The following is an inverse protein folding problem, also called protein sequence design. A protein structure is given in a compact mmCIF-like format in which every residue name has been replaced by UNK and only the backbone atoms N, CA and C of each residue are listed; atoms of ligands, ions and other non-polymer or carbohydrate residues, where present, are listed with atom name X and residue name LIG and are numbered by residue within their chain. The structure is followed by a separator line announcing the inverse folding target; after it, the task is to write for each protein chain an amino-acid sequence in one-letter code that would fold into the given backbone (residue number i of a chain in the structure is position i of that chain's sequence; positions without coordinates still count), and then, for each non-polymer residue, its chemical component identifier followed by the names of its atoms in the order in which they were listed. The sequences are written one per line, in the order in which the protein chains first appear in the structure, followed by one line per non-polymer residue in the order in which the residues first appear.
data_IF_381299853911
#
_entry.id   IF_381299853911
#
_cell.length_a   1.000
_cell.length_b   1.000
_cell.length_c   1.000
_cell.angle_alpha   90.00
_cell.angle_beta   90.00
_cell.angle_gamma   90.00
#
_symmetry.space_group_name_H-M   'P 1'
#
loop_
_entity.id
_entity.type
_entity.pdbx_description
1 polymer ?
#
# COMPACT_ATOMS: atom_id res chain seq x y z
N UNK A 1 8.51 -0.28 13.70
CA UNK A 1 8.05 0.55 13.26
C UNK A 1 8.19 -0.40 11.51
N UNK A 2 7.15 -0.91 10.68
CA UNK A 2 7.40 -1.53 9.33
C UNK A 2 8.49 -1.07 8.20
N UNK A 3 9.92 -1.91 7.77
CA UNK A 3 10.21 -1.70 6.97
C UNK A 3 9.22 -1.49 5.44
N UNK A 4 9.78 -0.17 4.70
CA UNK A 4 9.09 0.04 3.22
C UNK A 4 10.68 -0.23 2.41
N UNK A 5 10.04 -1.02 1.24
CA UNK A 5 10.98 -1.18 0.38
C UNK A 5 10.78 -0.63 -0.90
N UNK A 6 11.65 -0.47 -2.06
CA UNK A 6 11.40 0.03 -3.26
C UNK A 6 12.29 1.39 -2.98
N UNK A 7 12.15 1.60 -4.67
CA UNK A 7 12.52 3.50 -4.38
C UNK A 7 11.87 4.52 -3.60
N UNK A 8 11.95 4.26 -2.60
CA UNK A 8 10.94 5.94 -1.75
C UNK A 8 12.29 6.68 -1.90
N UNK A 9 11.42 7.99 -2.20
CA UNK A 9 11.67 9.69 -2.00
C UNK A 9 11.33 10.26 -0.41
N UNK A 10 10.79 9.54 0.29
CA UNK A 10 10.64 9.92 1.51
C UNK A 10 9.99 9.25 2.89
N UNK A 11 10.39 9.72 3.68
CA UNK A 11 9.59 8.59 4.86
C UNK A 11 8.01 8.40 5.19
N UNK A 12 7.40 8.90 4.07
CA UNK A 12 6.09 8.71 4.06
C UNK A 12 5.43 7.79 2.90
N UNK A 13 6.65 7.20 2.20
CA UNK A 13 5.79 6.09 1.46
C UNK A 13 6.09 6.70 -0.14
N UNK A 14 5.58 7.74 -0.32
CA UNK A 14 6.11 8.55 -1.92
C UNK A 14 7.56 7.32 -2.32
N UNK A 15 7.02 7.18 -3.64
CA UNK A 15 8.05 6.70 -4.73
C UNK A 15 8.60 7.54 -5.77
N UNK A 16 9.54 6.91 -6.70
CA UNK A 16 10.20 7.75 -7.68
C UNK A 16 8.54 7.62 -8.70
N UNK A 17 7.69 6.73 -9.03
CA UNK A 17 6.94 5.97 -9.59
C UNK A 17 5.29 7.25 -9.59
N UNK A 18 5.06 7.42 -8.12
CA UNK A 18 4.15 7.58 -7.41
C UNK A 18 4.27 8.68 -6.42
N UNK A 19 3.96 10.19 -6.30
CA UNK A 19 4.77 10.92 -5.32
C UNK A 19 3.81 12.06 -5.00
N UNK A 20 2.99 12.29 -5.53
CA UNK A 20 1.47 13.48 -4.52
C UNK A 20 2.12 13.35 -3.05
N UNK A 21 0.83 14.51 -2.74
CA UNK A 21 1.07 14.78 -1.56
C UNK A 21 0.13 13.61 -0.86
N UNK A 22 -1.15 13.32 -1.84
CA UNK A 22 -1.92 11.99 -1.65
C UNK A 22 -1.24 10.41 -1.64
N UNK A 23 -0.11 10.01 -2.33
CA UNK A 23 1.01 9.09 -2.37
C UNK A 23 1.22 8.51 -0.87
N UNK A 24 0.54 8.40 0.21
CA UNK A 24 0.78 8.07 1.55
C UNK A 24 0.77 6.99 2.07
N UNK A 25 0.64 5.84 1.19
CA UNK A 25 0.30 4.62 1.44
C UNK A 25 1.14 3.35 0.96
N UNK A 26 1.87 2.52 1.30
CA UNK A 26 2.18 1.45 1.17
C UNK A 26 1.23 0.00 1.48
N UNK A 27 1.75 -0.80 0.27
CA UNK A 27 0.61 -1.96 0.21
C UNK A 27 1.79 -3.44 0.55
N UNK A 28 1.33 -4.44 1.65
CA UNK A 28 2.05 -5.16 2.06
C UNK A 28 1.17 -6.13 1.19
N UNK A 29 2.38 -7.17 0.12
CA UNK A 29 2.48 -7.51 -0.77
C UNK A 29 2.61 -9.16 -0.12
N UNK A 30 1.14 -9.78 -0.91
CA UNK A 30 0.98 -11.10 -0.11
C UNK A 30 2.10 -12.33 -0.48
N UNK A 31 2.54 -12.07 -1.98
CA UNK A 31 4.13 -13.01 -2.19
C UNK A 31 5.01 -12.96 -1.16
N UNK A 32 5.49 -11.78 -0.44
CA UNK A 32 6.63 -11.54 0.76
C UNK A 32 6.58 -10.78 1.80
N UNK A 33 5.51 -10.62 1.97
CA UNK A 33 4.88 -9.99 3.12
C UNK A 33 5.88 -8.69 3.85
N UNK A 34 6.29 -8.23 2.49
CA UNK A 34 6.79 -6.69 2.58
C UNK A 34 6.19 -5.71 2.33
N UNK A 35 6.20 -4.38 2.75
CA UNK A 35 5.51 -2.72 2.22
C UNK A 35 6.24 -2.27 1.01
N UNK A 36 5.43 -2.24 -0.23
CA UNK A 36 6.04 -1.11 -0.90
C UNK A 36 4.85 -0.14 -1.66
N UNK A 37 5.58 1.32 -1.82
CA UNK A 37 4.53 2.08 -2.40
C UNK A 37 3.71 1.49 -3.32
N UNK A 38 4.12 0.90 -4.23
CA UNK A 38 3.54 0.99 -5.66
C UNK A 38 4.20 -0.62 -6.05
N UNK A 39 3.45 -1.30 -6.78
CA UNK A 39 3.59 -2.53 -8.31
C UNK A 39 5.13 -2.51 -8.32
N UNK A 40 5.12 -1.29 -9.04
CA UNK A 40 6.23 -1.21 -9.61
C UNK A 40 7.27 -1.21 -8.98
N UNK A 41 7.44 -0.33 -7.97
CA UNK A 41 8.81 -0.78 -7.10
C UNK A 41 9.03 -1.92 -6.50
N UNK A 42 7.34 -2.52 -6.35
CA UNK A 42 7.58 -4.25 -5.73
C UNK A 42 8.47 -4.60 -6.91
N UNK A 43 7.86 -4.73 -8.82
CA UNK A 43 8.25 -5.71 -8.94
C UNK A 43 10.10 -5.16 -9.93
N UNK A 44 10.52 -4.01 -9.62
CA UNK A 44 11.93 -3.74 -9.98
C UNK A 44 13.09 -4.59 -8.49
N UNK A 45 12.05 -4.15 -7.61
CA UNK A 45 12.70 -5.21 -6.16
C UNK A 45 12.95 -6.38 -5.76
N UNK A 46 12.06 -7.14 -6.90
CA UNK A 46 11.65 -8.66 -6.20
C UNK A 46 12.01 -9.56 -7.82
N UNK A 47 12.26 -10.71 -7.68
CA UNK A 47 12.19 -11.53 -9.01
C UNK A 47 11.32 -12.83 -8.82
N UNK A 48 10.11 -12.23 -8.27
CA UNK A 48 8.54 -12.92 -8.08
C UNK A 48 7.45 -12.09 -8.95
N UNK A 49 6.65 -12.75 -9.15
CA UNK A 49 5.29 -12.42 -9.46
C UNK A 49 4.32 -12.02 -8.55
N UNK A 50 3.80 -10.94 -8.06
CA UNK A 50 2.89 -10.61 -7.34
C UNK A 50 1.88 -11.91 -7.10
N UNK A 51 1.53 -11.81 -5.85
CA UNK A 51 0.34 -12.74 -5.47
C UNK A 51 -0.62 -11.80 -4.55
N UNK A 52 -2.22 -11.64 -5.50
CA UNK A 52 -3.37 -10.98 -4.92
C UNK A 52 -3.72 -11.43 -3.30
N UNK A 53 -4.49 -10.93 -2.65
CA UNK A 53 -5.13 -11.28 -1.34
C UNK A 53 -6.78 -11.43 -1.87
N UNK A 54 -6.81 -12.71 -1.64
CA UNK A 54 -8.11 -13.03 -1.47
C UNK A 54 -9.44 -12.26 -0.70
N UNK A 55 -10.48 -12.56 -0.87
CA UNK A 55 -11.67 -11.12 -0.05
C UNK A 55 -11.68 -11.86 1.22
N UNK A 56 -11.75 -13.38 1.39
CA UNK A 56 -11.75 -13.63 3.00
C UNK A 56 -10.46 -13.54 3.91
N UNK A 57 -9.50 -13.33 2.72
CA UNK A 57 -8.33 -12.72 3.63
C UNK A 57 -8.00 -11.08 3.75
N UNK A 58 -9.41 -10.02 3.56
CA UNK A 58 -9.24 -8.77 3.52
C UNK A 58 -8.72 -8.30 4.90
N UNK A 59 -9.50 -9.11 5.54
CA UNK A 59 -9.17 -8.56 7.72
C UNK A 59 -7.45 -8.55 7.80
N UNK A 60 -6.77 -9.08 6.77
CA UNK A 60 -5.81 -8.81 7.19
C UNK A 60 -5.10 -7.78 7.07
N UNK A 61 -3.89 -7.11 7.95
CA UNK A 61 -3.19 -5.52 7.88
C UNK A 61 -1.92 -5.23 6.87
N UNK A 62 -2.67 -4.95 5.93
CA UNK A 62 -1.88 -4.83 4.68
C UNK A 62 -2.16 -3.84 3.96
N UNK A 63 -1.94 -2.89 4.80
CA UNK A 63 -1.95 -1.05 4.68
C UNK A 63 -1.03 -0.50 5.39
N UNK A 64 -0.41 0.47 5.20
CA UNK A 64 0.57 1.06 5.80
C UNK A 64 0.30 2.86 5.42
N UNK A 65 -0.25 3.44 6.12
CA UNK A 65 -0.32 4.99 6.00
C UNK A 65 0.98 5.61 6.13
N UNK A 66 1.68 5.77 5.50
CA UNK A 66 2.82 6.33 5.38
C UNK A 66 3.17 7.74 6.46
N UNK A 67 2.27 8.62 6.76
CA UNK A 67 2.52 9.68 7.68
C UNK A 67 2.55 9.15 9.26
N UNK A 68 1.51 8.66 9.62
CA UNK A 68 1.24 8.08 10.74
C UNK A 68 1.52 6.51 11.38
N UNK A 69 2.15 5.45 10.57
CA UNK A 69 2.61 3.99 10.40
C UNK A 69 1.21 3.32 11.22
N UNK A 70 0.45 3.73 11.04
CA UNK A 70 -1.03 2.95 11.00
C UNK A 70 -1.04 2.31 9.97
N UNK A 71 -0.80 0.58 10.41
CA UNK A 71 -1.31 -0.51 9.79
C UNK A 71 -2.62 -0.52 9.79
N UNK A 72 -3.86 -0.64 8.44
CA UNK A 72 -5.10 -0.59 8.51
C UNK A 72 -5.18 -2.14 7.62
N UNK A 73 -6.22 -2.61 8.13
CA UNK A 73 -6.72 -3.75 7.17
C UNK A 73 -7.22 -3.49 5.57
N UNK A 74 -7.35 -4.35 4.49
CA UNK A 74 -7.93 -4.09 3.26
C UNK A 74 -9.22 -3.93 3.49
N UNK A 75 -10.15 -4.30 4.28
CA UNK A 75 -11.37 -3.91 4.56
C UNK A 75 -11.45 -2.40 5.18
N UNK A 76 -10.93 -2.01 5.68
CA UNK A 76 -11.06 -0.58 6.70
C UNK A 76 -10.46 0.29 4.93
N UNK A 77 -9.13 0.21 4.47
CA UNK A 77 -8.83 0.99 3.78
C UNK A 77 -9.77 1.01 2.27
N UNK A 78 -10.66 -0.03 1.82
CA UNK A 78 -11.61 -0.14 0.88
C UNK A 78 -12.78 0.97 0.95
N UNK A 79 -13.15 1.30 2.36
CA UNK A 79 -13.96 2.22 3.12
C UNK A 79 -13.98 3.47 3.15
N UNK A 80 -12.28 4.06 2.89
CA UNK A 80 -12.05 5.30 3.37
C UNK A 80 -11.05 6.27 2.44
N UNK A 81 -11.29 7.62 2.70
CA UNK A 81 -10.67 8.23 1.94
C UNK A 81 -9.45 9.20 2.63
N UNK A 82 -8.91 8.37 4.05
CA UNK A 82 -8.21 9.27 4.92
C UNK A 82 -8.06 8.53 5.67
N UNK A 83 -6.55 8.31 6.09
CA UNK A 83 -6.00 7.56 7.47
C UNK A 83 -7.17 8.00 8.96
N UNK A 84 -7.92 6.81 9.73
CA UNK A 84 -8.34 6.90 10.69
C UNK A 84 -8.11 7.62 11.98
N UNK A 85 -6.57 7.29 11.82
CA UNK A 85 -5.66 7.75 13.05
C UNK A 85 -5.30 8.99 12.95
N UNK A 86 -4.87 9.94 11.82
CA UNK A 86 -3.97 11.27 11.45
C UNK A 86 -5.07 12.09 10.20
N UNK A 87 -5.86 11.54 9.92
CA UNK A 87 -6.86 12.16 8.75
C UNK A 87 -5.61 12.41 7.86
N UNK A 88 -4.90 11.93 7.18
CA UNK A 88 -4.20 11.88 6.28
C UNK A 88 -5.02 11.64 5.55
N UNK A 89 -5.10 12.44 3.95
CA UNK A 89 -6.02 11.91 2.71
C UNK A 89 -5.12 11.07 1.74
N UNK A 90 -5.64 9.91 1.28
CA UNK A 90 -5.21 8.66 0.51
C UNK A 90 -5.30 8.62 -0.67
N UNK A 91 -5.04 8.71 -1.90
CA UNK A 91 -4.92 8.90 -3.46
C UNK A 91 -5.87 8.33 -4.03
N UNK A 92 -7.21 8.68 -4.36
CA UNK A 92 -8.90 7.53 -4.70
C UNK A 92 -8.01 7.04 -5.65
N UNK A 93 -7.62 7.40 -7.03
CA UNK A 93 -6.88 6.49 -7.92
C UNK A 93 -5.66 5.65 -7.81
N UNK A 94 -5.75 5.18 -6.57
CA UNK A 94 -5.44 3.65 -6.02
C UNK A 94 -5.70 2.85 -6.54
N UNK A 95 -7.20 3.17 -6.03
CA UNK A 95 -8.85 2.03 -6.50
C UNK A 95 -8.42 1.36 -8.18
N UNK A 96 -7.84 2.29 -8.99
CA UNK A 96 -7.51 1.93 -10.46
C UNK A 96 -6.94 1.11 -10.68
N UNK A 97 -5.81 -0.05 -9.44
CA UNK A 97 -5.02 -0.74 -8.88
C UNK A 97 -5.63 -1.83 -8.25
N UNK A 98 -6.40 -2.04 -7.80
CA UNK A 98 -6.95 -2.64 -6.86
C UNK A 98 -6.59 -4.23 -7.33
N UNK A 99 -6.88 -4.10 -8.65
CA UNK A 99 -7.02 -5.56 -9.17
C UNK A 99 -5.70 -5.93 -9.49
N UNK A 100 -4.26 -5.53 -9.27
CA UNK A 100 -2.92 -6.03 -9.08
C UNK A 100 -2.64 -6.83 -7.60
N UNK A 101 -3.03 -5.98 -6.59
CA UNK A 101 -3.30 -6.45 -5.07
C UNK A 101 -4.37 -7.45 -4.66
N UNK A 102 -5.52 -6.95 -5.51
CA UNK A 102 -6.55 -7.87 -4.53
C UNK A 102 -7.44 -8.57 -5.35
N UNK A 103 -8.05 -9.46 -5.45
CA UNK A 103 -8.91 -10.86 -6.20
C UNK A 103 -10.20 -9.84 -5.65
N UNK A 104 -10.53 -8.56 -6.98
CA UNK A 104 -11.89 -8.40 -7.18
C UNK A 104 -12.10 -8.29 -8.26
#
# INVERSE_FOLDING_TARGET
MPTVYGQVIDDETRCVHYSTILDVIAIKFKCCNKYYPCHKCHNEAESHRPKRWKEHEFNEKAILCGVCKHEMTINEYMLIEACPKCNAHFNSRCKLHYHLYFEI
#
